data_IF_702313323195
#
_entry.id   IF_702313323195
#
_cell.length_a   1.000
_cell.length_b   1.000
_cell.length_c   1.000
_cell.angle_alpha   90.00
_cell.angle_beta   90.00
_cell.angle_gamma   90.00
#
_symmetry.space_group_name_H-M   'P 1'
#
loop_
_entity.id
_entity.type
_entity.pdbx_description
1 polymer ?
#
# COMPACT_ATOMS: atom_id res chain seq x y z
N UNK A 1 -8.51 -5.02 -7.96
CA UNK A 1 -9.59 -5.05 -7.17
C UNK A 1 -10.04 -6.18 -6.41
N UNK A 2 -10.57 -5.98 -5.32
CA UNK A 2 -10.66 -7.06 -3.72
C UNK A 2 -12.22 -7.48 -3.88
N UNK A 3 -12.56 -8.49 -3.87
CA UNK A 3 -13.89 -8.54 -3.41
C UNK A 3 -14.05 -8.30 -1.85
N UNK A 4 -15.22 -7.58 -1.74
CA UNK A 4 -15.53 -6.61 -0.31
C UNK A 4 -16.23 -7.65 0.31
N UNK A 5 -16.54 -9.17 0.24
CA UNK A 5 -17.65 -9.97 0.39
C UNK A 5 -17.06 -10.89 1.88
N UNK A 6 -15.77 -10.63 1.78
CA UNK A 6 -14.32 -10.81 2.87
C UNK A 6 -14.66 -10.34 4.15
N UNK A 7 -15.11 -9.06 3.80
CA UNK A 7 -14.96 -7.56 4.74
C UNK A 7 -15.78 -8.00 6.01
N UNK A 8 -15.96 -7.32 6.97
CA UNK A 8 -16.99 -6.81 8.02
C UNK A 8 -17.42 -5.65 7.86
N UNK A 9 -18.56 -5.72 7.34
CA UNK A 9 -18.98 -4.26 7.45
C UNK A 9 -19.11 -3.19 8.91
N UNK A 10 -19.23 -2.35 8.44
CA UNK A 10 -19.09 -0.94 9.21
C UNK A 10 -18.10 -0.77 10.12
N UNK A 11 -17.12 -1.25 9.31
CA UNK A 11 -15.48 -1.55 9.81
C UNK A 11 -14.66 -0.34 9.21
N UNK A 12 -13.09 0.23 9.66
CA UNK A 12 -12.41 0.90 9.02
C UNK A 12 -11.45 -0.15 8.83
N UNK A 13 -10.73 0.39 7.28
CA UNK A 13 -9.64 -0.65 7.32
C UNK A 13 -8.21 0.64 6.89
N UNK A 14 -7.66 -0.47 7.00
CA UNK A 14 -5.78 0.31 6.73
C UNK A 14 -5.51 -1.00 5.51
N UNK A 15 -4.98 -0.70 4.51
CA UNK A 15 -4.45 -0.82 3.66
C UNK A 15 -2.46 -0.94 3.74
N UNK A 16 -1.81 -1.81 3.37
CA UNK A 16 -0.44 -2.09 3.49
C UNK A 16 0.28 -2.72 2.23
N UNK A 17 0.54 -2.24 1.68
CA UNK A 17 1.75 -2.71 0.79
C UNK A 17 3.02 -3.55 1.59
N UNK A 18 3.26 -4.76 1.00
CA UNK A 18 4.00 -5.93 1.49
C UNK A 18 5.17 -6.22 0.74
N UNK A 19 6.07 -6.17 1.15
CA UNK A 19 7.20 -6.00 -0.61
C UNK A 19 9.04 -6.14 0.46
N UNK A 20 10.03 -6.52 -0.91
CA UNK A 20 10.95 -6.38 -0.57
C UNK A 20 11.63 -6.13 -1.56
N UNK A 21 13.14 -5.23 -0.75
CA UNK A 21 13.92 -4.93 -1.83
C UNK A 21 14.86 -5.02 -1.45
N UNK A 22 16.28 -5.69 -2.74
CA UNK A 22 17.28 -5.86 -2.45
C UNK A 22 17.97 -5.04 -3.85
N UNK A 23 19.37 -5.07 -3.63
CA UNK A 23 20.16 -4.30 -3.75
C UNK A 23 20.43 -2.85 -4.23
N UNK A 24 19.99 -2.32 -3.03
CA UNK A 24 20.08 -0.50 -3.12
C UNK A 24 21.24 0.27 -3.06
N UNK A 25 22.26 -0.47 -4.24
CA UNK A 25 23.30 0.23 -4.39
C UNK A 25 23.65 1.65 -5.15
N UNK A 26 23.66 2.61 -4.63
CA UNK A 26 23.27 4.04 -5.26
C UNK A 26 21.81 4.47 -5.47
N UNK A 27 21.47 3.74 -4.80
CA UNK A 27 19.48 3.95 -5.31
C UNK A 27 19.22 5.04 -3.99
N UNK A 28 19.88 6.19 -3.69
CA UNK A 28 19.01 6.71 -3.26
C UNK A 28 17.27 7.41 -2.79
N UNK A 29 16.42 6.75 -3.94
CA UNK A 29 15.27 8.11 -4.25
C UNK A 29 14.33 7.35 -4.72
N UNK A 30 14.14 6.04 -4.39
CA UNK A 30 12.73 5.22 -4.94
C UNK A 30 11.87 5.31 -4.57
N UNK A 31 10.81 6.39 -5.55
CA UNK A 31 9.50 6.78 -5.24
C UNK A 31 8.68 6.35 -5.88
N UNK A 32 7.47 5.89 -5.00
CA UNK A 32 6.26 5.14 -4.51
C UNK A 32 5.21 5.91 -4.74
N UNK A 33 4.10 6.32 -5.73
CA UNK A 33 2.93 6.34 -5.84
C UNK A 33 2.07 5.25 -5.21
N UNK A 34 1.31 5.33 -3.87
CA UNK A 34 0.02 4.01 -3.16
C UNK A 34 -1.04 4.77 -3.29
N UNK A 35 -2.21 4.09 -3.45
CA UNK A 35 -3.19 4.84 -3.84
C UNK A 35 -4.31 4.12 -3.16
N UNK A 36 -5.17 4.81 -2.47
CA UNK A 36 -6.93 3.62 -2.22
C UNK A 36 -7.73 4.52 -2.39
N UNK A 37 -8.88 3.96 -2.34
CA UNK A 37 -10.55 5.04 -3.20
C UNK A 37 -11.10 3.63 -2.64
N UNK A 38 -12.79 3.98 -2.52
CA UNK A 38 -13.71 3.74 -3.07
C UNK A 38 -14.24 4.46 -4.00
N UNK A 39 -14.84 3.62 -4.81
CA UNK A 39 -15.45 3.94 -6.65
C UNK A 39 -16.58 4.87 -5.81
N UNK A 40 -16.67 5.85 -6.62
CA UNK A 40 -17.87 7.18 -6.41
C UNK A 40 -17.01 7.77 -5.10
N UNK A 41 -16.68 7.56 -4.83
CA UNK A 41 -16.05 8.30 -2.98
C UNK A 41 -14.10 9.18 -3.16
N UNK A 42 -14.09 9.04 -2.43
CA UNK A 42 -13.10 10.19 -2.13
C UNK A 42 -11.62 9.07 -1.87
N UNK A 43 -10.82 8.83 -3.17
CA UNK A 43 -9.50 8.68 -2.96
C UNK A 43 -8.31 9.35 -2.34
N UNK A 44 -7.24 8.68 -1.65
CA UNK A 44 -6.39 8.96 -0.52
C UNK A 44 -5.16 8.50 -1.74
N UNK A 45 -4.27 9.26 -2.28
CA UNK A 45 -2.60 9.14 -3.00
C UNK A 45 -1.91 9.85 -1.81
N UNK A 46 -1.07 8.95 -1.47
CA UNK A 46 0.32 9.23 -1.11
C UNK A 46 1.93 8.87 -1.57
N UNK A 47 2.84 9.46 -1.39
CA UNK A 47 3.19 9.44 -2.03
C UNK A 47 4.97 8.75 -0.76
N UNK A 48 5.72 7.45 -1.03
CA UNK A 48 6.49 6.89 -0.43
C UNK A 48 7.89 7.38 -0.85
N UNK A 49 9.19 7.21 -0.59
CA UNK A 49 10.70 7.46 -0.53
C UNK A 49 11.12 6.31 0.24
N UNK A 50 11.96 5.41 -0.78
CA UNK A 50 12.96 4.51 0.44
C UNK A 50 13.89 5.30 1.39
N UNK A 51 14.38 6.77 1.27
CA UNK A 51 15.51 6.86 1.73
C UNK A 51 15.29 8.31 3.13
N UNK A 52 14.15 8.38 3.16
CA UNK A 52 13.56 10.09 3.59
C UNK A 52 12.73 9.97 4.92
N UNK A 53 12.45 8.55 5.45
CA UNK A 53 11.89 8.78 6.49
C UNK A 53 11.45 7.25 6.80
N UNK A 54 12.49 6.09 8.04
CA UNK A 54 12.00 5.06 8.36
C UNK A 54 10.25 5.28 9.43
N UNK A 55 10.16 6.49 9.21
CA UNK A 55 8.64 6.37 9.96
C UNK A 55 7.36 5.91 9.05
N UNK A 56 7.91 5.94 7.47
CA UNK A 56 6.56 5.21 6.91
C UNK A 56 6.28 3.86 6.73
N UNK A 57 7.83 2.98 6.37
CA UNK A 57 8.29 1.58 5.95
C UNK A 57 8.35 1.21 7.22
N UNK A 58 7.81 0.08 7.60
CA UNK A 58 8.10 -0.96 8.76
C UNK A 58 8.58 -2.34 8.82
N UNK A 59 9.77 -2.65 8.67
CA UNK A 59 10.49 -3.79 9.03
C UNK A 59 9.72 -4.77 9.81
N UNK A 60 9.10 -5.99 9.12
CA UNK A 60 8.35 -6.85 9.92
C UNK A 60 9.12 -7.69 10.69
N UNK A 61 8.80 -9.07 11.74
CA UNK A 61 9.91 -10.02 12.00
C UNK A 61 9.86 -11.01 10.85
N UNK A 62 9.01 -11.23 10.28
CA UNK A 62 9.37 -12.29 8.95
C UNK A 62 10.32 -11.66 7.70
N UNK A 63 11.01 -10.33 8.31
CA UNK A 63 11.66 -9.11 6.93
C UNK A 63 11.49 -9.00 5.56
N UNK A 64 10.36 -8.95 5.69
CA UNK A 64 9.25 -8.23 5.14
C UNK A 64 9.08 -6.81 5.34
N UNK A 65 9.04 -5.66 4.21
CA UNK A 65 8.59 -4.32 4.74
C UNK A 65 7.45 -3.68 4.23
N UNK A 66 6.67 -3.17 5.26
CA UNK A 66 5.06 -2.84 4.90
C UNK A 66 4.94 -1.41 5.25
N UNK A 67 4.17 -1.09 4.00
CA UNK A 67 3.68 0.61 4.45
C UNK A 67 2.53 1.30 4.14
N UNK A 68 1.97 1.37 5.27
CA UNK A 68 0.39 2.13 4.93
C UNK A 68 0.18 2.95 4.02
N UNK A 69 -0.80 2.42 3.11
CA UNK A 69 -0.79 2.76 1.53
C UNK A 69 -2.01 4.16 2.11
N UNK A 70 -3.08 3.42 3.36
CA UNK A 70 -4.37 4.51 3.69
C UNK A 70 -5.48 3.98 3.93
N UNK A 71 -6.32 4.20 4.49
CA UNK A 71 -7.48 3.52 5.14
C UNK A 71 -8.66 3.93 4.47
N UNK A 72 -9.92 3.13 4.63
CA UNK A 72 -11.07 3.20 3.78
C UNK A 72 -12.10 2.70 5.03
N UNK A 73 -13.09 3.50 4.66
CA UNK A 73 -13.93 2.85 5.90
C UNK A 73 -15.16 2.05 4.77
N UNK A 74 -15.47 0.82 4.83
CA UNK A 74 -16.27 -0.44 4.21
C UNK A 74 -17.95 -0.83 4.97
N UNK A 75 -18.52 0.31 4.28
CA UNK A 75 -20.38 -0.19 4.80
C UNK A 75 -20.78 -0.76 3.97
N UNK A 76 -21.57 -1.91 4.39
CA UNK A 76 -22.71 -2.82 4.16
C UNK A 76 -23.39 -2.58 3.03
N UNK A 77 -24.16 -1.20 3.00
CA UNK A 77 -25.13 -0.36 2.65
C UNK A 77 -24.63 0.15 1.01
N UNK A 78 -23.38 -0.18 0.40
CA UNK A 78 -23.08 0.29 -0.50
C UNK A 78 -22.17 -0.81 -1.08
N UNK A 79 -22.56 -1.43 -2.08
CA UNK A 79 -21.80 -2.44 -3.28
C UNK A 79 -20.02 -1.33 -3.09
N UNK A 80 -19.18 -0.77 -2.44
CA UNK A 80 -18.47 0.16 -2.80
C UNK A 80 -17.57 -0.69 -3.15
N UNK A 81 -16.99 -0.59 -4.37
CA UNK A 81 -15.65 -1.39 -5.50
C UNK A 81 -14.72 -0.53 -4.35
N UNK A 82 -13.79 -1.28 -3.95
CA UNK A 82 -12.67 -0.39 -3.28
C UNK A 82 -11.37 -0.89 -4.41
N UNK A 83 -11.15 0.48 -4.77
CA UNK A 83 -9.48 0.26 -5.93
C UNK A 83 -8.04 0.62 -5.07
N UNK A 84 -7.14 -0.25 -5.35
CA UNK A 84 -5.89 0.08 -4.54
C UNK A 84 -4.99 0.02 -5.78
N UNK A 85 -4.19 0.54 -5.54
CA UNK A 85 -3.29 0.91 -6.73
C UNK A 85 -1.55 0.92 -6.37
N UNK A 86 -0.71 0.65 -6.53
CA UNK A 86 1.06 1.30 -6.21
C UNK A 86 1.76 1.23 -7.70
N UNK A 87 2.33 2.50 -7.97
CA UNK A 87 3.27 2.55 -9.04
C UNK A 87 4.45 3.29 -8.36
N UNK A 88 5.79 2.34 -9.15
CA UNK A 88 7.24 2.84 -8.95
C UNK A 88 7.16 4.04 -9.74
N UNK A 89 7.46 5.52 -9.69
CA UNK A 89 7.52 6.66 -10.19
C UNK A 89 8.99 6.90 -10.59
N UNK A 90 10.12 5.97 -10.33
CA UNK A 90 11.58 6.00 -10.18
C UNK A 90 12.12 4.88 -11.08
N UNK A 91 12.94 4.78 -12.32
CA UNK A 91 13.15 3.95 -12.97
C UNK A 91 15.21 3.87 -12.90
N UNK A 92 15.01 3.12 -11.65
CA UNK A 92 16.40 2.91 -11.40
C UNK A 92 16.29 1.69 -11.62
N UNK A 93 16.74 1.10 -13.19
CA UNK A 93 16.79 0.08 -13.33
C UNK A 93 17.85 -1.22 -12.29
N UNK A 94 17.94 -1.14 -11.23
CA UNK A 94 19.11 -1.47 -10.32
C UNK A 94 17.97 -2.19 -9.30
N UNK A 95 17.02 -1.92 -9.08
CA UNK A 95 15.94 -2.24 -7.67
C UNK A 95 15.41 -3.55 -7.87
N UNK A 96 15.87 -4.55 -7.24
CA UNK A 96 15.45 -6.19 -7.16
C UNK A 96 13.90 -5.44 -6.38
N UNK A 97 12.72 -5.29 -6.74
CA UNK A 97 11.79 -5.14 -5.98
C UNK A 97 10.89 -6.71 -6.20
N UNK A 98 10.57 -7.12 -5.25
CA UNK A 98 9.76 -8.12 -4.79
C UNK A 98 8.60 -7.84 -4.13
N UNK A 99 7.04 -8.05 -4.81
CA UNK A 99 5.92 -7.69 -3.97
C UNK A 99 5.09 -9.17 -3.39
N UNK A 100 4.90 -9.11 -2.16
CA UNK A 100 4.12 -10.32 -1.61
C UNK A 100 2.75 -10.07 -1.91
N UNK A 101 2.10 -8.59 -1.54
CA UNK A 101 0.99 -8.10 -2.10
C UNK A 101 0.67 -7.00 -1.49
N UNK A 102 -1.19 -6.47 -1.17
CA UNK A 102 -1.59 -6.29 -0.58
C UNK A 102 -2.74 -6.99 0.76
N UNK A 103 -2.45 -6.11 2.07
CA UNK A 103 -2.76 -6.52 3.15
C UNK A 103 -3.61 -5.68 4.10
N UNK A 104 -4.70 -5.69 4.11
CA UNK A 104 -6.28 -5.36 4.42
C UNK A 104 -6.12 -5.60 5.53
N UNK A 105 -6.42 -4.55 6.62
CA UNK A 105 -6.48 -4.66 8.74
C UNK A 105 -7.25 -3.88 8.94
N UNK A 106 -8.49 -4.77 10.05
CA UNK A 106 -9.37 -3.94 10.32
C UNK A 106 -8.84 -3.12 11.48
N UNK A 107 -8.91 -1.69 11.39
CA UNK A 107 -8.22 -0.31 12.55
C UNK A 107 -9.03 -0.02 13.57
#
# INVERSE_FOLDING_TARGET
>A
MINTLVLSPNTRYAAYLVFKVTNVFGITNFKMKLSVGVKGGRSSTKFATLDSDERQISLRSDGWLEIEMGEFFYSYLQDEEINMSFRGIDYSDCLNFFLEGIEVRPK
#
